data_IF_406063374988
#
_entry.id   IF_406063374988
#
_cell.length_a   1.000
_cell.length_b   1.000
_cell.length_c   1.000
_cell.angle_alpha   90.00
_cell.angle_beta   90.00
_cell.angle_gamma   90.00
#
_symmetry.space_group_name_H-M   'P 1'
#
loop_
_entity.id
_entity.type
_entity.pdbx_description
1 polymer ?
#
# COMPACT_ATOMS: atom_id res chain seq x y z
N UNK A 1 -2.59 -24.64 -40.38
CA UNK A 1 -1.46 -24.82 -38.95
C UNK A 1 -1.69 -22.95 -38.30
N UNK A 2 -1.82 -21.81 -39.37
CA UNK A 2 -2.13 -20.43 -38.96
C UNK A 2 -3.29 -20.32 -37.77
N UNK A 3 -4.28 -21.07 -38.15
CA UNK A 3 -5.22 -21.18 -37.21
C UNK A 3 -5.16 -21.54 -35.90
N UNK A 4 -4.28 -22.90 -35.71
CA UNK A 4 -4.23 -22.86 -34.34
C UNK A 4 -3.10 -22.52 -33.57
N UNK A 5 -2.01 -21.74 -34.45
CA UNK A 5 -0.93 -20.63 -33.86
C UNK A 5 -2.16 -19.71 -33.12
N UNK A 6 -2.87 -19.06 -34.09
CA UNK A 6 -4.09 -17.52 -33.94
C UNK A 6 -5.14 -18.21 -32.26
N UNK A 7 -5.33 -19.66 -32.52
CA UNK A 7 -5.81 -19.81 -31.55
C UNK A 7 -5.33 -20.44 -29.80
N UNK A 8 -3.86 -21.07 -30.10
CA UNK A 8 -3.06 -20.76 -28.82
C UNK A 8 -2.24 -19.32 -28.34
N UNK A 9 -2.22 -18.58 -29.62
CA UNK A 9 -2.12 -17.03 -29.13
C UNK A 9 -2.97 -16.64 -27.79
N UNK A 10 -4.25 -17.04 -28.64
CA UNK A 10 -5.33 -16.21 -28.07
C UNK A 10 -5.71 -16.79 -26.62
N UNK A 11 -5.60 -17.98 -26.06
CA UNK A 11 -5.28 -18.94 -24.74
C UNK A 11 -4.31 -18.17 -24.34
N UNK A 12 -2.99 -18.03 -24.40
CA UNK A 12 -2.06 -17.56 -23.99
C UNK A 12 -2.31 -15.73 -23.23
N UNK A 13 -2.47 -15.17 -24.44
CA UNK A 13 -3.41 -13.91 -23.94
C UNK A 13 -4.71 -13.89 -22.87
N UNK A 14 -5.20 -14.42 -23.06
CA UNK A 14 -6.66 -14.72 -21.72
C UNK A 14 -5.83 -15.14 -20.44
N UNK A 15 -4.94 -16.60 -20.81
CA UNK A 15 -4.21 -16.81 -19.40
C UNK A 15 -3.44 -15.35 -18.41
N UNK A 16 -2.59 -14.76 -19.43
CA UNK A 16 -2.31 -13.72 -19.10
C UNK A 16 -3.42 -12.56 -18.27
N UNK A 17 -4.08 -12.02 -18.54
CA UNK A 17 -5.02 -11.21 -18.55
C UNK A 17 -5.77 -11.92 -17.04
N UNK A 18 -5.93 -12.68 -17.10
CA UNK A 18 -6.60 -13.84 -15.98
C UNK A 18 -5.48 -13.56 -14.68
N UNK A 19 -3.84 -13.33 -14.98
CA UNK A 19 -2.70 -13.41 -14.53
C UNK A 19 -3.17 -12.41 -12.79
N UNK A 20 -2.74 -13.02 -11.49
CA UNK A 20 -2.77 -12.08 -10.85
C UNK A 20 -1.37 -11.64 -10.76
N UNK A 21 -1.15 -10.39 -10.26
CA UNK A 21 0.24 -9.86 -9.93
C UNK A 21 0.61 -9.78 -8.33
N UNK A 22 1.31 -9.69 -7.80
CA UNK A 22 1.30 -10.24 -6.00
C UNK A 22 2.16 -8.93 -5.83
N UNK A 23 1.98 -7.58 -5.23
CA UNK A 23 2.28 -6.61 -4.35
C UNK A 23 2.76 -6.78 -3.14
N UNK A 24 4.20 -6.95 -2.81
CA UNK A 24 4.33 -6.88 -1.33
C UNK A 24 5.18 -5.92 -0.87
N UNK A 25 4.57 -5.29 -0.11
CA UNK A 25 5.02 -4.19 0.63
C UNK A 25 5.58 -4.34 1.90
N UNK A 26 6.80 -4.45 1.81
CA UNK A 26 7.37 -4.10 3.66
C UNK A 26 8.32 -2.86 3.86
N UNK A 27 7.62 -2.11 4.71
CA UNK A 27 8.40 -0.89 4.91
C UNK A 27 8.77 -1.27 6.41
N UNK A 28 10.11 -0.98 7.06
CA UNK A 28 10.73 -0.68 8.36
C UNK A 28 11.01 0.39 8.66
N UNK A 29 10.95 0.98 9.65
CA UNK A 29 11.30 2.14 10.28
C UNK A 29 11.83 1.53 11.81
N UNK A 30 13.54 1.32 11.47
CA UNK A 30 14.29 1.45 12.83
C UNK A 30 15.35 2.75 12.81
N UNK A 31 15.41 2.67 13.75
CA UNK A 31 16.19 4.23 14.59
C UNK A 31 17.77 4.09 13.67
N UNK A 32 18.59 3.24 13.44
CA UNK A 32 19.67 2.51 12.34
C UNK A 32 19.69 2.17 10.93
N UNK A 33 18.46 2.08 10.55
CA UNK A 33 18.32 1.01 9.20
C UNK A 33 17.12 1.49 8.90
N UNK A 34 17.05 2.35 8.10
CA UNK A 34 15.68 2.96 7.19
C UNK A 34 15.55 2.26 5.72
N UNK A 35 15.31 1.53 5.84
CA UNK A 35 14.88 0.24 4.57
C UNK A 35 13.54 -0.23 3.78
N UNK A 36 12.77 0.48 2.87
CA UNK A 36 11.98 0.46 2.25
C UNK A 36 12.15 -1.01 0.99
N UNK A 37 11.48 -1.44 1.29
CA UNK A 37 11.29 -3.16 0.49
C UNK A 37 10.30 -3.07 -0.23
N UNK A 38 10.15 -3.05 -1.47
CA UNK A 38 9.45 -3.22 -2.32
C UNK A 38 9.72 -4.88 -3.23
N UNK A 39 8.62 -5.68 -2.81
CA UNK A 39 9.36 -6.95 -3.61
C UNK A 39 7.73 -7.19 -4.40
N UNK A 40 8.08 -6.99 -5.86
CA UNK A 40 6.92 -7.59 -6.95
C UNK A 40 6.79 -9.28 -7.40
N UNK A 41 5.75 -9.77 -7.43
CA UNK A 41 5.84 -11.24 -7.40
C UNK A 41 4.88 -11.58 -8.58
N UNK A 42 5.22 -11.75 -9.91
CA UNK A 42 4.05 -12.21 -10.78
C UNK A 42 4.18 -13.49 -10.87
N UNK A 43 3.25 -14.53 -11.16
CA UNK A 43 2.83 -15.78 -11.92
C UNK A 43 4.34 -16.50 -11.01
N UNK A 44 4.78 -16.17 -9.64
CA UNK A 44 5.16 -17.23 -8.37
C UNK A 44 6.83 -16.74 -9.09
N UNK A 45 6.87 -15.65 -9.88
CA UNK A 45 8.82 -15.30 -10.07
C UNK A 45 8.69 -14.25 -9.65
N UNK A 46 9.46 -13.87 -8.57
CA UNK A 46 10.39 -12.57 -7.85
C UNK A 46 11.17 -11.45 -9.22
N UNK A 47 10.78 -10.27 -9.16
CA UNK A 47 11.20 -9.85 -10.08
C UNK A 47 12.56 -8.44 -9.65
N UNK A 48 11.68 -7.55 -8.90
CA UNK A 48 12.55 -6.91 -7.89
C UNK A 48 12.12 -6.30 -6.65
N UNK A 49 13.52 -6.15 -6.08
CA UNK A 49 13.38 -5.44 -4.56
C UNK A 49 14.59 -4.07 -4.45
N UNK A 50 13.42 -3.16 -4.38
CA UNK A 50 13.58 -1.59 -4.26
C UNK A 50 14.18 -0.92 -2.96
N UNK A 51 15.38 -0.60 -2.54
CA UNK A 51 16.07 -0.35 -1.26
C UNK A 51 15.91 1.30 -1.28
N UNK A 52 15.36 2.06 -1.02
CA UNK A 52 15.46 3.61 -0.97
C UNK A 52 15.75 3.83 0.65
N UNK A 53 16.80 4.40 1.14
CA UNK A 53 17.28 5.74 2.47
C UNK A 53 16.33 6.32 2.14
N UNK A 54 15.78 6.87 3.30
CA UNK A 54 14.71 7.74 3.72
C UNK A 54 14.97 9.03 3.91
N UNK A 55 16.29 9.65 3.13
CA UNK A 55 16.99 10.40 3.50
C UNK A 55 16.22 11.76 2.77
N UNK A 56 15.17 12.07 1.61
CA UNK A 56 14.85 12.76 1.16
C UNK A 56 13.75 13.10 1.30
N UNK A 57 12.78 12.81 2.64
CA UNK A 57 11.75 13.25 2.35
C UNK A 57 11.75 14.73 3.64
N UNK A 58 12.78 15.50 3.61
CA UNK A 58 12.91 16.80 4.10
C UNK A 58 13.09 17.85 2.98
N UNK A 59 12.22 17.74 1.58
CA UNK A 59 12.26 18.92 0.85
C UNK A 59 10.44 18.88 0.24
N UNK A 60 9.87 18.44 1.00
CA UNK A 60 8.17 18.58 1.51
C UNK A 60 7.43 19.29 1.99
N UNK A 61 8.29 20.57 1.98
CA UNK A 61 7.64 21.60 2.84
C UNK A 61 7.48 23.06 1.46
N UNK A 62 7.21 22.46 0.64
CA UNK A 62 6.34 23.44 -0.14
C UNK A 62 5.02 23.65 -0.59
N UNK A 63 3.85 23.12 0.30
CA UNK A 63 2.67 23.16 0.27
C UNK A 63 2.16 24.41 -0.55
N UNK A 64 2.10 24.38 -2.13
CA UNK A 64 1.70 26.22 -2.51
C UNK A 64 0.27 26.41 -1.72
N UNK A 65 0.38 27.60 -1.30
CA UNK A 65 -1.48 27.21 -0.68
C UNK A 65 -2.32 28.18 -2.33
N UNK A 66 -2.84 27.06 -2.92
CA UNK A 66 -3.41 27.17 -3.53
C UNK A 66 -4.68 26.66 -3.64
N UNK A 67 -5.87 27.46 -3.95
CA UNK A 67 -7.40 27.66 -3.96
C UNK A 67 -7.97 26.40 -4.65
N UNK A 68 -7.27 25.75 -5.38
CA UNK A 68 -7.44 24.60 -6.04
C UNK A 68 -7.16 23.29 -5.50
N UNK A 69 -6.33 23.16 -4.28
CA UNK A 69 -6.04 21.61 -3.73
C UNK A 69 -6.96 21.42 -3.43
N UNK A 70 -7.93 21.58 -2.75
CA UNK A 70 -8.97 20.88 -2.48
C UNK A 70 -10.13 19.93 -3.63
N UNK A 71 -10.07 20.70 -4.95
CA UNK A 71 -10.83 19.94 -5.99
C UNK A 71 -9.71 18.49 -6.62
N UNK A 72 -8.70 18.68 -6.08
CA UNK A 72 -7.20 18.09 -6.89
C UNK A 72 -7.47 16.71 -5.95
N UNK A 73 -7.72 16.78 -4.16
CA UNK A 73 -7.84 15.98 -3.42
C UNK A 73 -9.30 15.30 -3.65
N UNK A 74 -10.01 15.81 -3.58
CA UNK A 74 -11.34 15.56 -4.45
C UNK A 74 -11.71 14.68 -5.38
N UNK A 75 -10.49 15.09 -6.77
CA UNK A 75 -10.93 14.25 -7.82
C UNK A 75 -10.08 13.05 -7.60
N UNK A 76 -8.34 12.89 -6.89
CA UNK A 76 -7.78 11.97 -6.44
C UNK A 76 -8.45 11.09 -5.30
N UNK A 77 -9.63 11.46 -4.78
CA UNK A 77 -10.26 10.43 -3.48
C UNK A 77 -11.49 9.74 -4.26
N UNK A 78 -12.06 9.92 -5.46
CA UNK A 78 -13.13 9.23 -5.94
C UNK A 78 -12.19 8.70 -7.20
N UNK A 79 -11.44 8.48 -7.75
CA UNK A 79 -10.04 8.04 -8.71
C UNK A 79 -9.55 6.51 -7.49
N UNK A 80 -9.20 7.21 -6.74
CA UNK A 80 -8.70 6.12 -5.58
C UNK A 80 -9.75 5.27 -5.37
N UNK A 81 -10.64 5.36 -5.15
CA UNK A 81 -11.62 4.74 -4.50
C UNK A 81 -11.80 3.32 -5.14
N UNK A 82 -12.07 3.53 -6.64
CA UNK A 82 -12.01 2.37 -7.31
C UNK A 82 -11.41 1.69 -8.05
N UNK A 83 -9.85 2.35 -7.66
CA UNK A 83 -8.71 1.21 -7.29
C UNK A 83 -8.41 0.70 -6.18
N UNK A 84 -8.54 0.88 -4.84
CA UNK A 84 -8.60 0.26 -4.35
C UNK A 84 -10.01 -0.53 -3.65
N UNK A 85 -10.72 -0.56 -4.57
CA UNK A 85 -11.89 -2.05 -4.78
C UNK A 85 -11.42 -2.88 -5.43
N UNK A 86 -10.64 -2.62 -6.47
CA UNK A 86 -10.18 -4.12 -7.25
C UNK A 86 -9.09 -4.07 -6.81
N UNK A 87 -8.11 -3.63 -5.69
CA UNK A 87 -7.02 -4.41 -4.77
C UNK A 87 -7.56 -4.91 -4.02
N UNK A 88 -6.92 -6.22 -3.70
CA UNK A 88 -7.45 -7.73 -3.28
C UNK A 88 -5.94 -7.04 -2.08
N UNK A 89 -6.67 -7.25 -0.74
CA UNK A 89 -5.43 -7.00 0.26
C UNK A 89 -5.68 -8.68 0.93
N UNK A 90 -4.32 -9.64 0.79
CA UNK A 90 -4.37 -10.84 1.20
C UNK A 90 -3.49 -10.88 3.03
N UNK A 91 -3.00 -10.46 3.27
CA UNK A 91 -2.38 -9.98 4.81
C UNK A 91 -1.76 -8.70 4.67
N UNK A 92 -2.19 -7.59 5.68
CA UNK A 92 -1.91 -6.43 5.97
C UNK A 92 -1.04 -6.96 7.84
N UNK A 93 -0.09 -6.54 8.07
CA UNK A 93 0.68 -5.98 9.48
C UNK A 93 1.02 -5.34 9.20
N UNK A 94 0.64 -4.59 10.90
CA UNK A 94 1.08 -3.15 11.44
C UNK A 94 1.94 -3.38 12.81
N UNK A 95 3.20 -3.46 12.93
CA UNK A 95 4.04 -3.75 14.26
C UNK A 95 4.29 -2.04 14.49
N UNK A 96 4.04 -1.97 15.77
CA UNK A 96 4.71 -0.29 16.34
C UNK A 96 5.08 -0.66 17.66
N UNK A 97 6.49 -0.57 17.80
CA UNK A 97 7.14 -0.13 18.87
C UNK A 97 7.17 1.17 19.29
N UNK A 98 7.12 1.85 20.64
CA UNK A 98 6.88 2.91 21.07
C UNK A 98 7.09 3.25 22.60
N UNK A 99 8.40 3.64 22.68
CA UNK A 99 8.66 4.09 24.05
C UNK A 99 9.57 5.55 24.25
N UNK A 100 8.67 6.52 25.16
CA UNK A 100 9.10 7.49 25.72
C UNK A 100 9.83 7.94 26.98
N UNK A 101 10.06 8.56 27.15
CA UNK A 101 10.74 8.59 28.42
C UNK A 101 9.82 8.59 29.91
N UNK A 102 9.01 9.00 29.50
CA UNK A 102 8.08 8.65 30.59
C UNK A 102 6.99 7.91 30.42
N UNK A 103 6.49 6.99 31.79
CA UNK A 103 5.77 6.08 31.22
C UNK A 103 4.27 6.34 30.89
N UNK A 104 3.50 7.57 31.64
CA UNK A 104 2.31 8.18 31.05
C UNK A 104 2.04 8.40 29.74
N UNK A 105 3.33 9.53 29.27
CA UNK A 105 3.28 9.98 28.13
C UNK A 105 3.42 8.65 26.84
N UNK A 106 4.33 7.55 27.40
CA UNK A 106 4.17 6.44 26.29
C UNK A 106 2.67 6.03 26.13
N UNK A 107 2.18 5.91 27.71
CA UNK A 107 0.66 5.23 26.97
C UNK A 107 -0.37 5.87 26.91
N UNK A 108 -0.16 7.16 26.59
CA UNK A 108 -0.79 8.26 25.72
C UNK A 108 -0.64 8.13 24.75
N UNK A 109 0.50 7.75 24.24
CA UNK A 109 1.34 8.25 22.37
C UNK A 109 0.73 6.65 21.96
N UNK A 110 1.31 6.05 23.29
CA UNK A 110 0.42 4.01 22.25
C UNK A 110 -0.85 4.26 22.05
N UNK A 111 -1.89 4.87 22.82
CA UNK A 111 -3.34 4.86 22.40
C UNK A 111 -3.71 5.82 21.58
N UNK A 112 -2.93 7.19 21.08
CA UNK A 112 -3.45 7.95 20.26
C UNK A 112 -2.99 7.43 19.16
N UNK A 113 -1.67 6.33 18.85
CA UNK A 113 -0.94 5.78 17.80
C UNK A 113 -2.02 4.47 17.36
N UNK A 114 -2.43 4.11 18.61
CA UNK A 114 -3.57 2.83 18.24
C UNK A 114 -5.13 3.41 17.27
N UNK A 115 -5.39 4.63 18.15
CA UNK A 115 -6.58 5.32 16.94
C UNK A 115 -6.37 5.66 16.15
N UNK A 116 -5.52 6.34 15.30
CA UNK A 116 -5.15 6.87 14.42
C UNK A 116 -4.85 5.22 13.24
N UNK A 117 -3.92 4.39 13.54
CA UNK A 117 -3.93 3.40 12.94
C UNK A 117 -5.41 2.41 12.63
N UNK A 118 -5.67 2.56 13.71
CA UNK A 118 -7.15 1.54 13.38
C UNK A 118 -7.89 2.19 12.71
N UNK A 119 -7.95 3.64 12.67
CA UNK A 119 -9.14 4.02 11.84
C UNK A 119 -8.35 3.97 10.20
N UNK A 120 -7.24 4.66 10.11
CA UNK A 120 -6.69 4.30 8.89
C UNK A 120 -6.78 2.39 8.33
N UNK A 121 -6.53 1.92 8.56
CA UNK A 121 -7.11 0.16 8.36
C UNK A 121 -8.33 0.37 8.31
N UNK A 122 -9.22 1.08 9.07
CA UNK A 122 -10.83 0.76 8.69
C UNK A 122 -11.09 0.94 7.77
N UNK A 123 -10.63 2.57 7.21
CA UNK A 123 -11.25 3.44 5.70
C UNK A 123 -10.35 2.20 4.82
N UNK A 124 -9.07 2.06 4.73
CA UNK A 124 -8.74 0.97 3.57
C UNK A 124 -9.37 -0.42 3.83
N UNK A 125 -9.96 -1.43 4.53
CA UNK A 125 -10.20 -2.13 5.13
C UNK A 125 -11.76 -2.11 4.62
N UNK A 126 -12.24 -1.13 4.30
CA UNK A 126 -13.72 -0.49 4.02
C UNK A 126 -13.88 -0.70 2.60
N UNK A 127 -12.53 -0.15 1.53
CA UNK A 127 -12.52 0.12 0.49
C UNK A 127 -12.09 -1.10 -1.05
N UNK A 128 -11.04 -1.82 0.45
CA UNK A 128 -10.26 -3.18 -0.09
C UNK A 128 -10.95 -4.70 -0.34
N UNK A 129 -10.70 -5.28 -1.37
CA UNK A 129 -11.12 -6.65 -0.90
C UNK A 129 -10.56 -7.20 0.21
N UNK A 130 -10.61 -7.28 1.15
CA UNK A 130 -9.91 -8.42 2.02
C UNK A 130 -10.01 -9.93 2.26
N UNK A 131 -9.08 -10.14 2.11
CA UNK A 131 -8.77 -12.07 2.58
C UNK A 131 -8.91 -12.34 4.14
N UNK A 132 -8.56 -11.82 4.17
CA UNK A 132 -8.00 -12.11 5.58
C UNK A 132 -7.79 -10.70 7.29
N UNK A 133 -8.02 -10.72 7.77
CA UNK A 133 -8.17 -9.84 9.43
C UNK A 133 -7.01 -8.80 9.12
N UNK A 134 -6.59 -7.58 9.05
CA UNK A 134 -5.09 -7.03 9.42
C UNK A 134 -4.97 -7.33 10.74
N UNK A 135 -3.80 -7.74 10.81
CA UNK A 135 -3.26 -7.82 12.11
C UNK A 135 -2.19 -6.68 12.74
N UNK A 136 -2.88 -6.03 13.27
CA UNK A 136 -2.01 -4.66 14.30
C UNK A 136 -1.52 -4.83 15.62
N UNK A 137 -0.71 -4.31 15.78
CA UNK A 137 -0.25 -4.25 17.55
C UNK A 137 0.99 -3.11 17.49
N UNK A 138 0.81 -2.46 18.57
CA UNK A 138 1.20 -1.36 18.86
C UNK A 138 1.78 -2.04 20.39
N UNK A 139 2.88 -2.46 20.51
CA UNK A 139 3.89 -2.80 21.58
C UNK A 139 4.61 -0.99 22.18
N UNK A 140 3.69 -0.57 24.16
CA UNK A 140 4.46 0.15 24.27
C UNK A 140 5.91 0.01 25.25
N UNK A 141 6.79 0.57 25.04
CA UNK A 141 8.11 0.37 25.66
C UNK A 141 8.40 1.20 26.70
N UNK A 142 8.31 0.37 27.90
CA UNK A 142 8.38 1.35 29.08
C UNK A 142 10.01 1.68 29.57
N UNK A 143 10.50 0.91 28.65
CA UNK A 143 11.85 0.93 29.81
C UNK A 143 13.04 1.46 29.01
N UNK A 144 13.34 1.97 27.61
CA UNK A 144 13.45 2.57 26.75
C UNK A 144 12.78 3.56 25.61
N UNK A 145 13.45 4.83 25.81
CA UNK A 145 13.21 5.60 24.74
C UNK A 145 13.42 5.42 23.42
N UNK A 146 12.55 4.61 22.36
CA UNK A 146 12.52 3.86 21.01
C UNK A 146 11.33 3.96 20.01
N UNK A 147 11.74 4.38 19.27
CA UNK A 147 10.51 4.26 18.04
C UNK A 147 10.88 2.97 16.51
N UNK A 148 10.12 2.33 16.73
CA UNK A 148 10.45 1.59 15.57
C UNK A 148 9.09 0.92 14.96
N UNK A 149 8.47 1.01 13.97
CA UNK A 149 7.54 0.64 12.98
C UNK A 149 7.86 0.05 11.90
N UNK A 150 7.04 -1.42 11.53
CA UNK A 150 7.16 -2.11 10.49
C UNK A 150 5.64 -2.27 10.29
N UNK A 151 5.44 -2.03 8.49
CA UNK A 151 4.07 -2.33 7.79
C UNK A 151 4.21 -3.35 6.91
N UNK A 152 4.02 -4.33 6.71
CA UNK A 152 4.00 -5.58 6.04
C UNK A 152 2.17 -6.11 5.57
N UNK A 153 2.26 -5.54 4.22
CA UNK A 153 1.12 -5.62 3.29
C UNK A 153 1.45 -6.77 1.94
N UNK A 154 0.50 -7.66 2.28
CA UNK A 154 0.55 -8.07 0.71
C UNK A 154 -0.68 -8.00 0.30
N UNK A 155 -0.72 -7.28 -1.30
CA UNK A 155 -1.54 -7.12 -1.79
C UNK A 155 -1.84 -8.17 -3.53
N UNK A 156 -2.51 -7.97 -4.11
CA UNK A 156 -3.22 -8.30 -5.17
C UNK A 156 -4.30 -7.63 -6.40
N UNK A 157 -3.56 -7.84 -7.12
CA UNK A 157 -4.23 -7.30 -8.32
C UNK A 157 -4.38 -8.18 -9.44
N UNK A 158 -5.62 -8.44 -10.17
CA UNK A 158 -5.61 -9.11 -12.08
C UNK A 158 -4.86 -7.88 -13.18
N UNK A 159 -4.08 -8.69 -13.66
CA UNK A 159 -3.78 -7.43 -15.48
C UNK A 159 -4.81 -7.04 -15.64
N UNK A 160 -6.00 -7.80 -15.96
CA UNK A 160 -7.25 -7.31 -17.11
C UNK A 160 -7.84 -6.32 -15.82
N UNK A 161 -7.75 -6.13 -15.00
CA UNK A 161 -7.98 -4.95 -13.53
C UNK A 161 -7.47 -3.91 -14.14
N UNK A 162 -6.21 -4.31 -14.29
CA UNK A 162 -4.95 -2.57 -14.27
C UNK A 162 -5.35 -2.09 -15.84
N UNK A 163 -5.46 -2.83 -16.74
CA UNK A 163 -5.74 -2.66 -17.70
C UNK A 163 -7.03 -1.84 -17.86
N UNK A 164 -8.06 -2.42 -17.35
CA UNK A 164 -9.10 -1.60 -17.75
C UNK A 164 -9.37 -0.13 -16.62
N UNK A 165 -8.30 -0.02 -15.59
CA UNK A 165 -8.15 0.79 -14.88
C UNK A 165 -7.58 1.63 -15.76
N UNK A 166 -6.31 1.50 -16.46
CA UNK A 166 -5.71 2.56 -17.47
C UNK A 166 -6.13 3.05 -18.46
N UNK A 167 -7.27 2.29 -18.65
CA UNK A 167 -8.00 2.69 -20.38
C UNK A 167 -9.38 3.34 -19.26
N UNK A 168 -10.36 3.47 -18.17
CA UNK A 168 -10.66 4.33 -17.61
C UNK A 168 -10.10 5.50 -17.26
N UNK A 169 -9.32 5.55 -16.74
CA UNK A 169 -7.77 6.78 -15.91
C UNK A 169 -7.51 7.79 -17.66
N UNK A 170 -7.42 7.13 -18.62
CA UNK A 170 -7.17 7.69 -19.86
C UNK A 170 -8.38 8.43 -20.51
N UNK A 171 -9.39 7.75 -20.26
CA UNK A 171 -10.50 7.74 -21.01
C UNK A 171 -11.54 9.43 -20.13
N UNK A 172 -11.26 9.19 -18.58
CA UNK A 172 -11.56 10.93 -17.88
C UNK A 172 -10.79 11.67 -17.85
N UNK A 173 -9.62 11.86 -18.09
CA UNK A 173 -8.52 12.70 -18.69
C UNK A 173 -8.89 13.61 -20.16
N UNK A 174 -9.84 12.95 -21.08
CA UNK A 174 -9.71 13.48 -22.21
C UNK A 174 -11.23 14.63 -22.37
N UNK A 175 -11.79 14.65 -20.28
CA UNK A 175 -13.23 15.32 -20.50
C UNK A 175 -12.94 16.18 -20.14
#
# INVERSE_FOLDING_TARGET
MIWLMISTAGVVVLVLLASRLFISLKIVYEAAEQYISLRFSLLSVTFYKFHIPLEQIDQMQSFPRTNGLLKDLFTLKNAGREIFKRIRCDRLKWHTNIGLSEADLTAIAAGGLWSVKSTLIAVLMKHMQTRKKPEIYITPNFKTTDFSSSLEGKFSITIGQMIYMAFTALHIQRH
#
